data_IF_434912565808
#
_entry.id   IF_434912565808
#
_cell.length_a   1.000
_cell.length_b   1.000
_cell.length_c   1.000
_cell.angle_alpha   90.00
_cell.angle_beta   90.00
_cell.angle_gamma   90.00
#
_symmetry.space_group_name_H-M   'P 1'
#
loop_
_entity.id
_entity.type
_entity.pdbx_description
1 polymer ?
#
# COMPACT_ATOMS: atom_id res chain seq x y z
N UNK A 1 -10.33 48.50 -74.36
CA UNK A 1 -9.11 47.64 -73.10
C UNK A 1 -9.90 47.44 -71.94
N UNK A 2 -9.88 46.24 -71.81
CA UNK A 2 -10.50 45.51 -70.30
C UNK A 2 -9.82 44.96 -69.76
N UNK A 3 -9.24 45.46 -68.35
CA UNK A 3 -8.23 44.63 -67.30
C UNK A 3 -9.15 43.50 -66.54
N UNK A 4 -8.54 42.28 -67.05
CA UNK A 4 -8.93 41.42 -66.47
C UNK A 4 -8.47 41.09 -65.25
N UNK A 5 -9.38 41.13 -63.78
CA UNK A 5 -9.20 41.08 -62.53
C UNK A 5 -9.01 39.32 -61.81
N UNK A 6 -7.77 39.09 -61.92
CA UNK A 6 -7.66 37.89 -61.37
C UNK A 6 -8.29 37.84 -59.85
N UNK A 7 -8.65 36.72 -59.54
CA UNK A 7 -9.05 36.36 -58.07
C UNK A 7 -8.05 35.71 -57.38
N UNK A 8 -7.43 35.47 -55.84
CA UNK A 8 -6.53 34.83 -55.50
C UNK A 8 -7.83 33.26 -54.92
N UNK A 9 -6.77 32.00 -55.37
CA UNK A 9 -7.56 31.21 -54.84
C UNK A 9 -7.27 30.56 -53.27
N UNK A 10 -8.04 31.13 -51.96
CA UNK A 10 -7.76 30.53 -51.23
C UNK A 10 -7.22 29.05 -50.76
N UNK A 11 -6.32 28.74 -50.19
CA UNK A 11 -5.89 27.64 -49.88
C UNK A 11 -6.62 26.55 -48.85
N UNK A 12 -7.79 25.66 -48.75
CA UNK A 12 -8.42 24.68 -48.42
C UNK A 12 -7.86 24.38 -47.42
N UNK A 13 -6.48 23.86 -47.35
CA UNK A 13 -5.37 23.02 -46.34
C UNK A 13 -4.91 23.53 -44.92
N UNK A 14 -5.43 24.96 -44.63
CA UNK A 14 -4.86 25.12 -43.86
C UNK A 14 -5.92 24.59 -42.31
N UNK A 15 -7.21 24.47 -42.45
CA UNK A 15 -8.28 24.47 -41.39
C UNK A 15 -8.59 22.83 -41.62
N UNK A 16 -7.81 21.91 -42.44
CA UNK A 16 -8.02 20.62 -42.10
C UNK A 16 -6.97 20.45 -40.88
N UNK A 17 -5.65 20.57 -40.57
CA UNK A 17 -4.61 20.88 -39.61
C UNK A 17 -4.83 20.98 -38.70
N UNK A 18 -5.68 22.32 -38.54
CA UNK A 18 -6.01 22.85 -37.27
C UNK A 18 -7.34 21.49 -36.37
N UNK A 19 -7.88 21.20 -36.91
CA UNK A 19 -9.09 20.41 -36.74
C UNK A 19 -7.90 19.26 -36.09
N UNK A 20 -7.41 18.57 -36.81
CA UNK A 20 -6.96 17.28 -36.34
C UNK A 20 -5.41 17.44 -34.97
N UNK A 21 -5.49 18.66 -34.95
CA UNK A 21 -4.76 18.98 -33.63
C UNK A 21 -4.83 19.22 -32.81
N UNK A 22 -6.23 19.71 -32.31
CA UNK A 22 -7.51 19.91 -31.47
C UNK A 22 -7.85 18.39 -31.27
N UNK A 23 -8.36 17.94 -32.43
CA UNK A 23 -8.86 16.31 -31.47
C UNK A 23 -7.81 15.25 -30.99
N UNK A 24 -6.40 15.42 -30.98
CA UNK A 24 -5.47 14.69 -30.29
C UNK A 24 -5.01 15.26 -29.63
N UNK A 25 -4.86 17.11 -28.93
CA UNK A 25 -4.87 17.72 -27.25
C UNK A 25 -6.33 16.76 -26.75
N UNK A 26 -7.63 16.31 -27.11
CA UNK A 26 -8.79 15.79 -25.92
C UNK A 26 -8.12 14.83 -25.79
N UNK A 27 -8.11 13.90 -26.86
CA UNK A 27 -7.89 12.17 -26.17
C UNK A 27 -6.65 12.12 -25.45
N UNK A 28 -5.41 12.71 -25.34
CA UNK A 28 -3.97 13.01 -24.47
C UNK A 28 -4.52 13.24 -23.43
N UNK A 29 -5.33 14.01 -23.02
CA UNK A 29 -6.25 14.72 -21.35
C UNK A 29 -7.23 13.39 -21.07
N UNK A 30 -7.84 12.56 -21.60
CA UNK A 30 -8.32 11.47 -21.46
C UNK A 30 -7.96 10.40 -20.56
N UNK A 31 -6.11 10.33 -20.26
CA UNK A 31 -5.59 9.13 -19.75
C UNK A 31 -5.38 9.50 -18.15
N UNK A 32 -5.50 10.69 -17.87
CA UNK A 32 -5.00 11.11 -16.03
C UNK A 32 -5.56 10.96 -15.35
N UNK A 33 -6.27 9.86 -15.46
CA UNK A 33 -7.35 9.94 -14.16
C UNK A 33 -7.80 8.72 -13.50
N UNK A 34 -6.83 8.30 -13.36
CA UNK A 34 -7.02 6.71 -12.24
C UNK A 34 -5.95 6.84 -11.28
N UNK A 35 -5.91 8.08 -10.53
CA UNK A 35 -5.69 7.80 -9.09
C UNK A 35 -6.89 7.32 -8.20
N UNK A 36 -6.76 5.87 -8.73
CA UNK A 36 -7.54 4.44 -7.92
C UNK A 36 -7.68 5.46 -6.12
N UNK A 37 -8.50 5.64 -5.43
CA UNK A 37 -8.30 5.34 -3.97
C UNK A 37 -8.04 3.89 -4.02
N UNK A 38 -6.98 3.58 -3.26
CA UNK A 38 -6.63 1.71 -2.74
C UNK A 38 -8.04 1.73 -1.80
N UNK A 39 -9.13 1.24 -2.53
CA UNK A 39 -9.88 0.58 -1.18
C UNK A 39 -9.21 -0.42 -0.18
N UNK A 40 -9.36 -0.26 1.00
CA UNK A 40 -8.98 -1.75 1.71
C UNK A 40 -9.36 -3.08 0.82
N UNK A 41 -8.77 -3.87 1.16
CA UNK A 41 -9.41 -5.27 1.12
C UNK A 41 -10.24 -5.83 2.23
N UNK A 42 -11.51 -5.60 2.04
CA UNK A 42 -12.60 -6.00 3.14
C UNK A 42 -12.00 -7.57 3.95
N UNK A 43 -11.75 -7.70 5.49
CA UNK A 43 -11.82 -8.35 6.33
C UNK A 43 -12.74 -8.55 7.46
N UNK A 44 -12.71 -10.03 7.98
CA UNK A 44 -13.36 -10.34 9.24
C UNK A 44 -12.97 -11.00 10.29
N UNK A 45 -13.22 -9.97 11.81
CA UNK A 45 -12.61 -10.85 12.58
C UNK A 45 -13.48 -11.78 13.27
N UNK A 46 -12.98 -13.31 13.69
CA UNK A 46 -13.56 -13.82 14.20
C UNK A 46 -12.88 -14.84 15.15
N UNK A 47 -13.36 -15.25 16.15
CA UNK A 47 -12.37 -15.75 17.24
C UNK A 47 -11.16 -15.10 18.12
N UNK A 48 -10.96 -13.99 17.65
CA UNK A 48 -9.55 -13.57 17.83
C UNK A 48 -8.54 -13.63 16.37
N UNK A 49 -9.00 -13.64 15.72
CA UNK A 49 -8.20 -14.28 14.43
C UNK A 49 -8.71 -13.70 12.81
N UNK A 50 -7.58 -13.00 11.84
CA UNK A 50 -8.42 -13.25 10.29
C UNK A 50 -7.72 -13.95 9.70
N UNK A 51 -9.12 -15.12 9.34
CA UNK A 51 -9.06 -16.46 9.18
C UNK A 51 -8.64 -16.42 7.66
N UNK A 52 -9.20 -15.52 6.68
CA UNK A 52 -9.02 -15.52 5.14
C UNK A 52 -7.96 -14.49 5.11
N UNK A 53 -7.01 -14.80 4.18
CA UNK A 53 -5.98 -14.12 3.59
C UNK A 53 -6.14 -12.82 3.19
N UNK A 54 -5.49 -11.57 2.81
CA UNK A 54 -6.03 -10.22 2.56
C UNK A 54 -5.26 -10.44 0.95
N UNK A 55 -4.89 -11.21 1.08
CA UNK A 55 -4.05 -11.58 -0.62
C UNK A 55 -3.64 -12.68 -0.79
N UNK A 56 -2.61 -12.65 -1.94
CA UNK A 56 -2.24 -14.36 -2.47
C UNK A 56 -1.03 -14.37 -1.61
N UNK A 57 -0.84 -16.02 -1.02
CA UNK A 57 0.37 -16.37 -0.16
C UNK A 57 1.49 -15.46 0.32
N UNK A 58 1.81 -14.99 1.14
CA UNK A 58 2.86 -14.11 1.55
C UNK A 58 4.34 -14.94 1.14
N UNK A 59 5.45 -14.59 0.95
CA UNK A 59 6.65 -14.37 0.58
C UNK A 59 7.16 -14.28 2.08
N UNK A 60 8.03 -15.32 2.53
CA UNK A 60 9.20 -14.81 3.78
C UNK A 60 9.94 -14.04 3.58
N UNK A 61 10.74 -14.06 2.49
CA UNK A 61 11.89 -13.39 2.49
C UNK A 61 11.48 -11.64 2.63
N UNK A 62 10.30 -11.49 1.36
CA UNK A 62 9.80 -9.95 1.50
C UNK A 62 9.43 -9.55 2.75
N UNK A 63 8.83 -10.23 3.49
CA UNK A 63 8.16 -10.31 4.74
C UNK A 63 9.04 -9.84 5.91
N UNK A 64 10.29 -10.73 5.67
CA UNK A 64 11.95 -9.96 6.43
C UNK A 64 11.75 -8.80 5.99
N UNK A 65 12.42 -8.56 5.04
CA UNK A 65 12.69 -7.11 4.64
C UNK A 65 11.93 -6.08 4.98
N UNK A 66 10.52 -6.15 4.92
CA UNK A 66 9.66 -4.87 5.21
C UNK A 66 9.42 -5.05 7.00
N UNK A 67 9.50 -6.04 7.56
CA UNK A 67 9.80 -5.97 9.06
C UNK A 67 11.03 -5.58 9.98
N UNK A 68 12.65 -5.70 8.91
CA UNK A 68 13.65 -4.85 9.06
C UNK A 68 13.82 -3.59 8.48
N UNK A 69 12.71 -3.28 7.42
CA UNK A 69 12.74 -2.15 6.92
C UNK A 69 12.31 -0.66 7.57
N UNK A 70 12.99 0.79 7.98
CA UNK A 70 12.60 1.76 8.73
C UNK A 70 12.01 2.23 7.86
N UNK A 71 11.34 2.55 6.55
CA UNK A 71 10.90 3.10 6.00
C UNK A 71 8.76 2.48 5.42
N UNK A 72 9.40 1.12 6.02
CA UNK A 72 8.16 0.40 5.98
C UNK A 72 7.40 -0.18 7.06
N UNK A 73 8.11 -1.53 7.86
CA UNK A 73 7.20 -1.94 8.56
C UNK A 73 7.51 -1.25 10.16
N UNK A 74 9.36 -1.39 10.06
CA UNK A 74 10.08 -0.96 10.71
C UNK A 74 9.62 -1.41 12.28
N UNK A 75 8.89 -2.95 12.48
CA UNK A 75 8.31 -3.99 13.30
C UNK A 75 9.59 -3.93 14.71
N UNK A 76 11.13 -3.85 13.95
CA UNK A 76 12.24 -4.05 15.10
C UNK A 76 12.24 -2.74 15.66
N UNK A 77 11.98 -1.82 15.70
CA UNK A 77 11.87 -0.62 16.40
C UNK A 77 11.63 -1.09 17.79
N UNK A 78 10.46 -1.82 18.17
CA UNK A 78 10.00 -2.05 18.97
C UNK A 78 10.07 -3.38 19.55
N UNK A 79 10.47 -4.37 18.55
CA UNK A 79 10.37 -5.76 19.06
C UNK A 79 11.71 -6.41 18.82
N UNK A 80 12.42 -7.14 19.69
CA UNK A 80 13.65 -7.93 19.40
C UNK A 80 13.59 -8.96 18.27
N UNK A 81 14.12 -9.05 17.28
CA UNK A 81 13.93 -10.53 16.03
C UNK A 81 15.52 -10.81 16.57
N UNK A 82 15.77 -12.71 16.70
CA UNK A 82 16.85 -12.89 16.40
C UNK A 82 17.65 -13.33 15.71
N UNK A 83 17.29 -12.40 13.68
CA UNK A 83 18.14 -12.22 13.06
C UNK A 83 18.38 -10.71 12.31
N UNK A 84 18.02 -10.19 13.17
CA UNK A 84 18.24 -8.74 13.10
C UNK A 84 19.68 -8.45 13.71
N UNK A 85 20.72 -9.20 12.72
CA UNK A 85 22.39 -8.97 13.17
C UNK A 85 22.37 -6.87 13.02
N UNK A 86 23.11 -6.68 14.14
CA UNK A 86 23.55 -5.44 14.21
C UNK A 86 22.64 -4.54 14.32
N UNK A 87 21.06 -4.45 14.73
CA UNK A 87 20.31 -3.70 14.71
C UNK A 87 19.74 -3.69 16.47
N UNK A 88 19.68 -2.36 16.86
CA UNK A 88 19.41 -2.60 18.32
C UNK A 88 18.21 -2.98 18.25
N UNK A 89 18.11 -3.50 19.77
CA UNK A 89 16.51 -4.19 19.25
C UNK A 89 15.32 -3.62 20.20
N UNK A 90 14.20 -3.60 20.07
CA UNK A 90 13.63 -2.61 20.72
C UNK A 90 12.77 -3.77 21.97
N UNK A 91 12.59 -3.20 22.67
CA UNK A 91 12.10 -3.76 23.94
C UNK A 91 10.55 -3.25 24.30
N UNK A 92 9.88 -2.65 23.43
CA UNK A 92 8.95 -2.11 24.06
C UNK A 92 7.42 -3.17 23.56
N UNK A 93 7.77 -3.57 22.64
CA UNK A 93 6.97 -5.04 22.20
C UNK A 93 7.52 -6.52 22.50
N UNK A 94 6.99 -7.65 22.68
CA UNK A 94 7.34 -8.80 23.18
C UNK A 94 8.47 -9.17 22.00
N UNK A 95 9.22 -10.00 22.74
CA UNK A 95 10.41 -10.93 21.63
C UNK A 95 9.91 -11.61 20.59
N UNK A 96 10.19 -11.30 19.31
CA UNK A 96 9.49 -12.26 17.81
C UNK A 96 10.02 -14.01 17.91
N UNK A 97 11.03 -14.20 18.85
CA UNK A 97 11.35 -15.42 18.72
C UNK A 97 9.97 -16.58 18.92
N UNK A 98 9.86 -17.46 18.49
CA UNK A 98 9.24 -18.57 18.64
C UNK A 98 7.77 -18.24 18.58
N UNK A 99 7.30 -16.72 17.80
CA UNK A 99 5.91 -16.41 17.74
C UNK A 99 5.57 -17.08 16.89
N UNK A 100 5.95 -17.96 15.95
CA UNK A 100 5.22 -18.95 15.06
C UNK A 100 5.11 -20.30 15.59
N UNK A 101 5.40 -20.32 16.72
CA UNK A 101 4.93 -21.75 17.35
C UNK A 101 3.97 -21.32 18.57
N UNK A 102 4.06 -19.66 19.09
CA UNK A 102 2.68 -19.47 20.17
C UNK A 102 1.63 -19.18 18.75
N UNK A 103 1.31 -18.92 17.84
CA UNK A 103 0.29 -18.02 17.34
C UNK A 103 -0.02 -18.74 15.87
N UNK A 104 -0.93 -18.89 15.76
CA UNK A 104 -1.58 -19.83 13.99
C UNK A 104 -1.29 -18.14 13.18
N UNK A 105 -1.54 -18.76 11.54
CA UNK A 105 -1.36 -16.89 10.69
C UNK A 105 -2.50 -16.11 10.67
N UNK A 106 -3.92 -16.78 10.70
CA UNK A 106 -4.82 -16.08 11.11
C UNK A 106 -4.59 -14.66 12.25
N UNK A 107 -4.07 -15.34 13.69
CA UNK A 107 -3.97 -14.49 15.03
C UNK A 107 -2.76 -13.47 14.98
N UNK A 108 -1.45 -13.95 13.73
CA UNK A 108 -0.67 -13.06 13.34
C UNK A 108 -1.23 -11.73 12.33
N UNK A 109 -1.98 -12.62 11.26
CA UNK A 109 -2.74 -11.28 10.59
C UNK A 109 -3.37 -10.45 11.34
N UNK A 110 -4.29 -10.71 12.21
CA UNK A 110 -5.11 -9.75 13.08
C UNK A 110 -4.24 -8.66 13.83
N UNK A 111 -2.91 -9.26 14.35
CA UNK A 111 -2.26 -8.26 15.44
C UNK A 111 -1.82 -7.18 14.60
N UNK A 112 -1.00 -8.02 13.21
CA UNK A 112 -0.38 -6.86 12.27
C UNK A 112 -1.16 -5.86 11.69
N UNK A 113 -2.63 -6.19 11.16
CA UNK A 113 -3.56 -5.25 10.61
C UNK A 113 -3.89 -4.23 12.24
N UNK A 114 -5.09 -5.04 13.14
CA UNK A 114 -4.98 -4.17 13.87
C UNK A 114 -4.92 -4.65 15.20
N UNK A 115 -3.54 -4.34 15.85
CA UNK A 115 -3.27 -4.92 17.48
C UNK A 115 -4.52 -4.11 18.51
N UNK A 116 -4.91 -3.39 18.01
CA UNK A 116 -5.85 -2.81 19.15
C UNK A 116 -7.42 -3.69 19.59
N UNK A 117 -7.51 -4.48 18.51
CA UNK A 117 -8.97 -5.50 18.51
C UNK A 117 -8.72 -6.46 19.36
N UNK A 118 -7.41 -6.66 20.09
CA UNK A 118 -7.61 -7.86 20.77
C UNK A 118 -7.26 -6.92 22.43
N UNK A 119 -5.91 -5.88 21.86
CA UNK A 119 -5.74 -5.10 23.33
C UNK A 119 -6.04 -3.73 23.01
N UNK A 120 -6.97 -3.10 23.02
CA UNK A 120 -7.31 -1.67 23.07
C UNK A 120 -6.45 -0.50 23.86
N UNK A 121 -5.23 -1.48 24.50
CA UNK A 121 -4.21 -0.78 25.06
C UNK A 121 -2.76 -0.63 24.31
N UNK A 122 -2.90 -1.67 23.54
CA UNK A 122 -1.70 -1.83 22.49
C UNK A 122 -1.46 -0.21 21.61
N UNK A 123 0.14 -0.10 21.89
CA UNK A 123 0.92 1.04 21.65
C UNK A 123 1.25 0.29 19.91
N UNK A 124 0.90 -0.69 19.36
CA UNK A 124 1.15 -0.94 18.48
C UNK A 124 0.70 -0.56 17.19
N UNK A 125 1.05 -0.03 16.38
CA UNK A 125 0.81 0.61 15.26
C UNK A 125 -0.62 -0.11 14.02
N UNK A 126 -1.44 0.04 14.14
CA UNK A 126 -2.28 -0.44 12.95
C UNK A 126 -2.14 -0.46 11.63
N UNK A 127 -1.46 -1.52 11.02
CA UNK A 127 -0.50 -1.36 9.63
C UNK A 127 -1.88 -1.30 8.73
N UNK A 128 -3.02 -1.96 9.11
CA UNK A 128 -4.06 -1.89 7.81
C UNK A 128 -5.10 -1.35 7.99
N UNK A 129 -5.55 -1.02 9.32
CA UNK A 129 -6.50 0.17 9.57
C UNK A 129 -6.55 1.59 9.21
N UNK A 130 -7.08 2.33 8.48
CA UNK A 130 -6.96 3.73 8.30
C UNK A 130 -8.59 4.70 9.20
N UNK A 131 -9.60 3.79 9.64
CA UNK A 131 -10.28 4.57 10.40
C UNK A 131 -9.88 4.64 12.07
N UNK A 132 -10.72 5.79 12.79
CA UNK A 132 -10.80 5.64 13.46
C UNK A 132 -8.82 5.64 14.64
N UNK A 133 -8.18 5.87 13.37
CA UNK A 133 -6.86 6.19 14.31
C UNK A 133 -6.99 7.99 14.62
N UNK A 134 -5.88 8.50 15.26
CA UNK A 134 -5.19 9.69 15.90
C UNK A 134 -3.76 9.87 15.64
N UNK A 135 -3.46 11.29 15.75
CA UNK A 135 -2.45 11.71 15.40
C UNK A 135 -1.38 10.66 14.26
N UNK A 136 -2.31 10.70 12.88
CA UNK A 136 -1.59 9.84 11.84
C UNK A 136 -0.62 10.66 10.99
N UNK A 137 0.94 9.99 10.71
CA UNK A 137 1.93 10.81 10.06
C UNK A 137 0.85 11.18 8.70
N UNK A 138 1.14 12.41 8.30
CA UNK A 138 0.70 12.80 6.78
C UNK A 138 0.96 12.18 6.03
N UNK A 139 2.11 11.38 5.55
CA UNK A 139 2.28 10.60 4.85
C UNK A 139 1.35 9.35 4.51
N UNK A 140 0.62 8.84 5.67
CA UNK A 140 -0.20 7.56 6.10
C UNK A 140 -1.74 8.10 6.28
N UNK A 141 -2.03 9.07 6.09
CA UNK A 141 -3.77 9.82 5.81
C UNK A 141 -4.44 9.25 5.08
N UNK A 142 -5.21 8.47 5.44
CA UNK A 142 -6.39 8.02 4.51
C UNK A 142 -5.86 6.79 3.73
N UNK A 143 -4.58 6.16 4.18
CA UNK A 143 -4.32 4.79 3.67
C UNK A 143 -3.57 3.76 4.55
N UNK A 144 -3.21 2.29 4.31
CA UNK A 144 -3.17 1.58 5.47
C UNK A 144 -1.02 2.07 5.18
N UNK A 145 -0.42 1.80 6.50
CA UNK A 145 1.21 1.79 6.18
C UNK A 145 1.45 0.41 5.24
N UNK A 146 0.61 -0.68 5.52
CA UNK A 146 0.99 -2.00 4.71
C UNK A 146 0.10 -2.33 3.72
N UNK A 147 0.36 -2.39 2.33
CA UNK A 147 -0.82 -3.10 1.30
C UNK A 147 -1.23 -4.81 2.23
N UNK A 148 -2.31 -4.86 1.51
CA UNK A 148 -2.78 -6.32 1.34
C UNK A 148 -1.45 -7.41 1.42
N UNK A 149 -0.74 -7.48 0.51
CA UNK A 149 0.47 -8.64 -0.01
C UNK A 149 1.44 -8.26 1.05
N UNK A 150 1.65 -7.33 1.61
CA UNK A 150 3.00 -6.55 2.45
C UNK A 150 2.50 -7.26 3.83
N UNK A 151 1.18 -7.16 4.70
CA UNK A 151 0.25 -7.97 5.31
C UNK A 151 0.90 -9.68 5.59
N UNK A 152 0.19 -10.05 4.13
CA UNK A 152 0.23 -11.73 3.80
C UNK A 152 2.56 -11.85 4.12
N UNK A 153 3.06 -11.07 3.38
CA UNK A 153 4.44 -11.53 3.35
C UNK A 153 4.89 -11.55 4.90
N UNK A 154 4.62 -10.14 5.62
CA UNK A 154 4.90 -10.09 6.83
C UNK A 154 4.24 -10.99 8.21
N UNK A 155 3.06 -11.61 7.74
CA UNK A 155 2.81 -12.80 8.62
C UNK A 155 3.61 -14.16 8.05
N UNK A 156 3.78 -14.40 6.88
CA UNK A 156 4.80 -15.37 6.23
C UNK A 156 5.97 -15.63 7.05
N UNK A 157 6.74 -15.02 7.11
CA UNK A 157 8.08 -14.31 7.97
C UNK A 157 7.65 -14.57 9.03
N UNK A 158 6.93 -14.21 9.79
CA UNK A 158 6.79 -14.28 11.58
C UNK A 158 6.28 -15.55 12.02
N UNK A 159 5.32 -16.52 10.88
CA UNK A 159 5.24 -17.69 11.45
C UNK A 159 6.47 -18.87 11.15
N UNK A 160 7.17 -18.56 10.58
CA UNK A 160 8.74 -19.05 10.41
C UNK A 160 9.66 -18.66 11.56
N UNK A 161 9.74 -18.10 12.45
CA UNK A 161 10.08 -17.83 13.83
C UNK A 161 9.90 -18.70 14.81
N UNK A 162 10.53 -20.18 15.09
CA UNK A 162 9.98 -20.92 15.48
C UNK A 162 10.70 -20.71 17.19
#
# INVERSE_FOLDING_TARGET
MQQKQSQPRGRPVEHCVQTIAMTAVVCALSWLSAAGAQTLAPYQVEGGEIPTPLAAPGDPSRGRTIVLSRESGNCFLCHAFADAEGAPAGNLGPPMAGVGARLGQGQLRLRVVDSARINPQSIMPAYYRIEGLNQVAPAHRGKPILSPQQVEDVVAYLVQLK
#
